data_IF_970020324772
#
_entry.id   IF_970020324772
#
_cell.length_a   1.000
_cell.length_b   1.000
_cell.length_c   1.000
_cell.angle_alpha   90.00
_cell.angle_beta   90.00
_cell.angle_gamma   90.00
#
_symmetry.space_group_name_H-M   'P 1'
#
loop_
_entity.id
_entity.type
_entity.pdbx_description
1 polymer ?
#
# COMPACT_ATOMS: atom_id res chain seq x y z
N UNK A 1 22.21 15.36 33.49
CA UNK A 1 21.79 14.97 32.83
C UNK A 1 22.46 13.99 31.50
N UNK A 2 22.76 12.80 31.47
CA UNK A 2 23.77 11.92 30.31
C UNK A 2 23.21 12.43 28.44
N UNK A 3 23.59 13.28 28.17
CA UNK A 3 22.80 13.45 26.73
C UNK A 3 23.15 12.21 25.91
N UNK A 4 23.59 11.46 26.17
CA UNK A 4 23.95 10.50 25.59
C UNK A 4 23.02 8.60 25.46
N UNK A 5 22.09 8.67 26.89
CA UNK A 5 21.51 7.94 27.33
C UNK A 5 20.35 7.74 26.83
N UNK A 6 20.26 6.81 25.98
CA UNK A 6 19.37 6.35 24.81
C UNK A 6 18.21 5.75 25.77
N UNK A 7 16.99 5.81 25.08
CA UNK A 7 15.67 5.28 25.56
C UNK A 7 15.18 3.62 24.48
N UNK A 8 15.05 2.58 24.69
CA UNK A 8 14.46 1.80 24.17
C UNK A 8 12.57 1.50 24.32
N UNK A 9 12.72 1.48 23.11
CA UNK A 9 11.11 0.97 22.93
C UNK A 9 11.61 -0.47 23.03
N UNK A 10 10.37 -1.32 23.45
CA UNK A 10 10.61 -2.97 23.14
C UNK A 10 9.17 -3.32 23.18
N UNK A 11 9.17 -4.72 22.53
CA UNK A 11 7.53 -5.31 22.56
C UNK A 11 8.74 -6.97 23.07
N UNK A 12 8.12 -7.29 24.01
CA UNK A 12 7.96 -9.08 24.63
C UNK A 12 6.86 -9.85 24.26
N UNK A 13 7.37 -11.36 24.10
CA UNK A 13 6.12 -11.98 24.34
C UNK A 13 6.45 -12.34 25.81
N UNK A 14 4.95 -12.55 25.73
CA UNK A 14 4.30 -13.10 27.17
C UNK A 14 4.06 -14.45 27.06
N UNK A 15 3.93 -15.48 28.32
CA UNK A 15 3.73 -16.84 28.33
C UNK A 15 2.14 -17.10 28.13
N UNK A 16 1.17 -16.44 27.98
CA UNK A 16 -0.10 -16.55 27.24
C UNK A 16 -0.22 -15.71 25.36
N UNK A 17 0.56 -15.80 24.89
CA UNK A 17 0.92 -15.17 23.67
C UNK A 17 0.46 -13.59 23.26
N UNK A 18 0.60 -13.46 24.25
CA UNK A 18 0.10 -11.40 24.22
C UNK A 18 1.45 -10.71 23.93
N UNK A 19 1.62 -10.10 23.61
CA UNK A 19 2.61 -8.93 23.30
C UNK A 19 2.54 -7.77 23.88
N UNK A 20 3.61 -7.49 24.89
CA UNK A 20 3.94 -6.65 25.68
C UNK A 20 4.23 -5.10 25.45
N UNK A 21 3.97 -3.89 25.36
CA UNK A 21 5.16 -2.49 25.16
C UNK A 21 5.37 -1.82 25.87
N UNK A 22 6.85 -1.46 26.14
CA UNK A 22 7.06 -0.64 27.37
C UNK A 22 8.48 -0.03 26.58
N UNK A 23 9.01 0.83 27.24
CA UNK A 23 9.96 2.08 27.54
C UNK A 23 10.61 1.32 28.67
N UNK A 24 12.24 2.11 28.39
CA UNK A 24 13.29 1.70 29.14
C UNK A 24 14.59 2.46 28.56
N UNK A 25 15.13 3.23 30.16
CA UNK A 25 16.59 3.37 29.26
C UNK A 25 17.87 2.12 29.57
N UNK A 26 17.00 1.27 30.32
CA UNK A 26 18.07 -0.11 30.30
C UNK A 26 17.37 -1.58 29.88
N UNK A 27 17.40 -1.60 28.84
CA UNK A 27 16.38 -3.05 28.29
C UNK A 27 16.58 -4.40 29.29
N UNK A 28 17.81 -4.57 29.14
CA UNK A 28 17.97 -6.13 29.83
C UNK A 28 17.63 -6.26 31.39
N UNK A 29 18.18 -4.66 32.61
CA UNK A 29 17.82 -5.33 33.38
C UNK A 29 16.20 -4.81 33.72
N UNK A 30 15.34 -4.10 32.71
CA UNK A 30 13.81 -3.89 32.72
C UNK A 30 13.41 -5.25 32.52
N UNK A 31 14.00 -6.36 31.54
CA UNK A 31 13.59 -7.89 31.03
C UNK A 31 13.59 -8.77 31.95
N UNK A 32 14.65 -8.93 32.85
CA UNK A 32 15.17 -9.24 34.09
C UNK A 32 14.04 -9.15 35.24
N UNK A 33 13.23 -7.74 35.41
CA UNK A 33 12.77 -7.44 36.16
C UNK A 33 11.48 -8.14 35.90
N UNK A 34 11.07 -8.03 34.34
CA UNK A 34 9.71 -8.55 34.14
C UNK A 34 9.39 -10.07 34.42
N UNK A 35 10.98 -10.75 34.13
CA UNK A 35 11.04 -12.12 33.95
C UNK A 35 11.14 -12.54 35.51
N UNK A 36 11.50 -12.12 36.75
CA UNK A 36 11.22 -12.21 37.72
C UNK A 36 10.01 -11.88 38.57
N UNK A 37 8.94 -11.38 37.98
CA UNK A 37 7.57 -10.88 38.47
C UNK A 37 8.20 -9.83 39.33
N UNK A 38 8.74 -8.60 39.11
CA UNK A 38 9.09 -7.41 39.40
C UNK A 38 8.73 -6.42 38.77
N UNK A 39 7.60 -6.74 37.34
CA UNK A 39 7.58 -6.19 36.11
C UNK A 39 6.23 -5.02 36.41
N UNK A 40 6.02 -4.51 35.72
CA UNK A 40 4.37 -3.77 35.84
C UNK A 40 3.47 -5.14 35.38
N UNK A 41 1.91 -4.69 36.37
CA UNK A 41 1.26 -5.19 36.86
C UNK A 41 0.72 -6.04 35.39
N UNK A 42 0.44 -6.05 34.42
CA UNK A 42 0.21 -6.90 33.38
C UNK A 42 1.26 -8.33 33.22
N UNK A 43 2.70 -7.87 33.23
CA UNK A 43 3.79 -8.99 33.11
C UNK A 43 3.86 -9.91 34.38
N UNK A 44 3.42 -9.29 35.37
CA UNK A 44 3.69 -10.30 36.65
C UNK A 44 2.21 -11.19 36.43
N UNK A 45 1.54 -11.07 36.30
CA UNK A 45 0.28 -12.14 35.89
C UNK A 45 0.74 -12.83 34.40
N UNK A 46 1.54 -11.81 33.59
CA UNK A 46 1.94 -12.47 32.57
C UNK A 46 3.88 -12.71 32.13
N UNK A 47 4.38 -13.38 33.24
CA UNK A 47 5.38 -12.98 32.69
C UNK A 47 6.12 -13.35 31.11
N UNK A 48 7.03 -12.74 30.96
CA UNK A 48 7.55 -12.29 29.50
C UNK A 48 7.99 -13.75 29.17
N UNK A 49 8.64 -14.47 28.10
CA UNK A 49 9.19 -15.36 27.91
C UNK A 49 10.52 -14.92 26.77
N UNK A 50 10.27 -14.12 26.26
CA UNK A 50 11.56 -13.20 25.36
C UNK A 50 11.43 -11.43 24.50
N UNK A 51 12.21 -10.99 24.35
CA UNK A 51 12.32 -9.83 23.66
C UNK A 51 12.12 -10.01 22.22
N UNK A 52 11.07 -9.66 21.42
CA UNK A 52 10.84 -9.79 20.12
C UNK A 52 11.43 -8.99 19.16
N UNK A 53 11.29 -7.34 19.52
CA UNK A 53 12.23 -6.59 19.04
C UNK A 53 12.51 -5.03 20.16
N UNK A 54 13.60 -4.45 19.83
CA UNK A 54 13.57 -2.97 20.65
C UNK A 54 14.10 -2.67 19.52
N UNK A 55 14.19 -0.81 19.94
CA UNK A 55 14.83 0.39 18.97
C UNK A 55 14.83 0.89 19.77
N UNK A 56 16.01 1.72 19.65
CA UNK A 56 16.61 3.30 20.72
C UNK A 56 16.39 4.14 19.68
N UNK A 57 16.03 5.36 20.73
CA UNK A 57 15.61 6.94 20.81
C UNK A 57 16.38 7.25 21.32
N UNK A 58 16.64 9.00 21.07
CA UNK A 58 17.41 9.75 21.63
C UNK A 58 17.39 10.39 23.25
N UNK A 59 15.80 10.36 23.55
CA UNK A 59 15.24 10.71 24.70
C UNK A 59 13.62 9.88 25.36
N UNK A 60 13.65 9.91 26.31
CA UNK A 60 11.82 9.09 26.71
C UNK A 60 10.58 9.81 25.95
N UNK A 61 10.92 10.62 25.91
CA UNK A 61 9.76 11.55 24.68
C UNK A 61 9.66 11.31 23.57
N UNK A 62 10.42 11.30 22.91
CA UNK A 62 10.50 10.21 21.42
C UNK A 62 10.03 8.85 21.40
N UNK A 63 10.64 8.09 23.45
CA UNK A 63 10.36 6.86 23.30
C UNK A 63 9.16 6.70 23.45
N UNK A 64 8.64 7.59 24.33
CA UNK A 64 7.06 7.67 24.81
C UNK A 64 6.22 7.69 23.37
N UNK A 65 6.44 8.84 22.87
CA UNK A 65 5.30 9.07 21.40
C UNK A 65 5.84 7.69 20.31
N UNK A 66 6.50 6.89 20.61
CA UNK A 66 6.78 5.87 19.58
C UNK A 66 5.54 5.25 20.32
N UNK A 67 5.77 5.12 21.79
CA UNK A 67 4.94 3.82 22.35
C UNK A 67 4.01 3.97 22.25
N UNK A 68 3.09 5.43 22.32
CA UNK A 68 1.97 5.44 21.87
C UNK A 68 1.50 5.12 20.51
N UNK A 69 2.77 5.40 19.54
CA UNK A 69 2.39 4.80 18.04
C UNK A 69 2.36 3.57 17.67
N UNK A 70 2.90 2.74 18.25
CA UNK A 70 3.13 0.99 18.05
C UNK A 70 1.83 0.49 18.61
N UNK A 71 1.37 1.22 20.53
CA UNK A 71 0.01 0.42 20.85
C UNK A 71 -1.11 0.69 19.92
N UNK A 72 -0.99 1.77 18.94
CA UNK A 72 -2.08 2.26 17.97
C UNK A 72 -1.74 1.00 16.89
N UNK A 73 -0.69 0.35 16.54
CA UNK A 73 -0.51 -0.23 14.98
C UNK A 73 -1.02 -1.93 15.34
N UNK A 74 -1.71 -2.53 14.12
CA UNK A 74 -2.28 -3.86 14.05
C UNK A 74 -0.94 -4.84 14.46
N UNK A 75 -1.66 -6.26 14.80
CA UNK A 75 -0.84 -6.73 15.86
C UNK A 75 0.12 -7.49 14.98
N UNK A 76 -0.40 -7.57 13.65
CA UNK A 76 0.31 -7.85 12.29
C UNK A 76 1.61 -7.42 11.85
N UNK A 77 1.83 -5.65 12.38
CA UNK A 77 2.55 -4.85 11.76
C UNK A 77 3.47 -4.16 12.98
N UNK A 78 3.44 -4.94 14.46
CA UNK A 78 3.94 -3.84 15.41
C UNK A 78 5.35 -4.50 15.28
N UNK A 79 5.65 -5.49 14.95
CA UNK A 79 7.43 -6.32 14.94
C UNK A 79 8.13 -5.04 13.74
N UNK A 80 7.35 -5.05 12.76
CA UNK A 80 8.21 -4.35 11.66
C UNK A 80 8.20 -3.14 12.08
N UNK A 81 7.35 -2.64 12.55
CA UNK A 81 7.09 -0.85 12.53
C UNK A 81 8.11 -0.62 13.54
N UNK A 82 8.22 -1.47 14.88
CA UNK A 82 9.17 -1.31 15.94
C UNK A 82 10.70 -1.23 14.95
N UNK A 83 10.85 -2.34 14.42
CA UNK A 83 12.39 -2.54 14.33
C UNK A 83 12.52 -1.39 12.75
N UNK A 84 11.79 -0.95 12.50
CA UNK A 84 11.82 0.40 11.49
C UNK A 84 12.29 1.51 12.54
N UNK A 85 12.25 1.72 13.75
CA UNK A 85 12.07 2.59 14.13
C UNK A 85 11.04 3.73 14.46
N UNK A 86 9.73 2.94 14.82
CA UNK A 86 8.75 3.96 14.34
C UNK A 86 8.55 4.99 13.32
N UNK A 87 9.45 4.57 11.69
CA UNK A 87 9.01 4.45 10.72
C UNK A 87 7.48 3.65 11.04
N UNK A 88 6.69 3.89 10.27
CA UNK A 88 5.69 3.10 8.82
C UNK A 88 6.69 2.05 8.43
N UNK A 89 6.82 1.43 7.64
CA UNK A 89 6.76 0.99 6.51
C UNK A 89 6.48 2.35 5.69
N UNK A 90 7.67 3.10 4.81
CA UNK A 90 7.43 4.48 4.50
C UNK A 90 5.86 4.64 3.32
N UNK A 91 5.41 5.62 3.59
CA UNK A 91 4.11 5.71 3.36
C UNK A 91 4.22 5.56 1.79
N UNK A 92 2.83 5.25 0.71
CA UNK A 92 3.06 5.23 -0.12
C UNK A 92 3.42 6.31 -1.04
N UNK A 93 4.13 6.51 -1.98
CA UNK A 93 4.80 7.74 -2.53
C UNK A 93 4.16 7.61 -3.94
N UNK A 94 3.55 8.54 -4.61
CA UNK A 94 3.14 8.35 -6.32
C UNK A 94 3.77 9.14 -6.49
N UNK A 95 4.47 8.80 -7.56
CA UNK A 95 5.27 9.71 -8.49
C UNK A 95 4.70 9.97 -9.79
N UNK A 96 4.95 10.75 -10.46
CA UNK A 96 4.31 10.67 -11.58
C UNK A 96 5.78 10.03 -13.02
N UNK A 97 5.28 9.45 -13.78
CA UNK A 97 6.43 8.77 -14.83
C UNK A 97 7.41 7.69 -13.97
N UNK A 98 8.28 7.38 -14.68
CA UNK A 98 9.42 5.90 -14.57
C UNK A 98 8.69 4.79 -15.34
N UNK A 99 8.45 5.29 -16.58
CA UNK A 99 8.46 4.35 -17.72
C UNK A 99 9.75 4.06 -18.41
N UNK A 100 11.31 4.88 -18.00
CA UNK A 100 12.45 4.59 -18.10
C UNK A 100 13.23 3.61 -17.05
N UNK A 101 12.69 3.41 -15.97
CA UNK A 101 12.54 2.69 -14.93
C UNK A 101 12.86 1.14 -15.46
N UNK A 102 13.52 0.05 -15.62
CA UNK A 102 13.57 -1.32 -15.47
C UNK A 102 12.63 -2.28 -14.70
N UNK A 103 12.46 -1.51 -13.54
CA UNK A 103 11.83 -2.28 -12.21
C UNK A 103 9.98 -2.42 -12.95
N UNK A 104 9.71 -1.14 -13.22
CA UNK A 104 8.25 -0.38 -13.94
C UNK A 104 8.36 -1.11 -14.95
N UNK A 105 9.54 -0.74 -16.01
CA UNK A 105 9.06 -1.97 -17.46
C UNK A 105 8.93 -3.43 -17.05
N UNK A 106 9.55 -3.78 -16.19
CA UNK A 106 9.06 -5.35 -16.33
C UNK A 106 7.41 -5.62 -15.39
N UNK A 107 7.25 -4.20 -14.60
CA UNK A 107 5.78 -4.62 -13.88
C UNK A 107 4.87 -5.05 -15.25
N UNK A 108 5.08 -3.74 -16.07
CA UNK A 108 4.11 -3.71 -17.21
C UNK A 108 4.05 -5.17 -18.15
N UNK A 109 5.46 -5.41 -18.03
CA UNK A 109 5.50 -6.43 -19.20
C UNK A 109 4.76 -7.87 -18.52
N UNK A 110 4.82 -7.86 -17.09
CA UNK A 110 4.05 -9.00 -15.91
C UNK A 110 2.96 -8.29 -16.72
N UNK A 111 2.03 -7.28 -16.26
CA UNK A 111 0.55 -7.12 -16.38
C UNK A 111 0.11 -6.92 -18.06
N UNK A 112 1.18 -6.80 -19.19
CA UNK A 112 0.38 -7.76 -20.22
C UNK A 112 0.34 -8.87 -20.71
N UNK A 113 1.52 -9.38 -20.02
CA UNK A 113 1.56 -11.28 -20.32
C UNK A 113 0.28 -11.94 -19.36
N UNK A 114 -0.05 -11.13 -18.07
CA UNK A 114 -1.41 -11.37 -17.19
C UNK A 114 -2.73 -10.98 -18.27
N UNK A 115 -2.46 -9.81 -18.99
CA UNK A 115 -3.82 -10.15 -19.56
C UNK A 115 -3.87 -11.16 -20.85
N UNK A 116 -2.88 -11.11 -21.46
CA UNK A 116 -3.09 -11.86 -22.35
C UNK A 116 -3.01 -13.60 -21.87
N UNK A 117 -3.12 -14.00 -21.01
CA UNK A 117 -3.65 -15.46 -20.44
C UNK A 117 -4.97 -15.74 -19.95
N UNK A 118 -5.75 -14.34 -19.50
CA UNK A 118 -7.09 -14.28 -19.49
C UNK A 118 -8.03 -13.77 -20.16
N UNK A 119 -7.21 -13.36 -21.35
CA UNK A 119 -8.15 -12.42 -22.30
C UNK A 119 -7.87 -12.85 -24.05
N UNK A 120 -8.31 -13.08 -24.89
CA UNK A 120 -7.81 -13.44 -26.37
C UNK A 120 -7.15 -11.99 -26.83
N UNK A 121 -6.18 -12.20 -27.57
CA UNK A 121 -5.60 -11.29 -28.53
C UNK A 121 -6.41 -9.51 -28.79
N UNK A 122 -7.31 -10.07 -29.41
CA UNK A 122 -8.38 -8.66 -29.79
C UNK A 122 -8.89 -8.58 -28.87
N UNK A 123 -9.35 -8.68 -27.41
CA UNK A 123 -10.04 -7.98 -25.81
C UNK A 123 -8.33 -7.85 -24.92
N UNK A 124 -7.44 -7.41 -25.41
CA UNK A 124 -6.50 -6.91 -24.77
C UNK A 124 -6.44 -5.82 -24.83
N UNK A 125 -6.45 -4.24 -23.97
CA UNK A 125 -6.55 -3.13 -24.30
C UNK A 125 -5.65 -2.67 -23.09
N UNK A 126 -4.79 -3.68 -22.17
CA UNK A 126 -4.02 -2.67 -21.87
C UNK A 126 -2.85 -2.01 -22.97
N UNK A 127 -2.14 -1.22 -22.57
CA UNK A 127 -1.35 0.28 -23.24
C UNK A 127 0.19 -0.34 -23.28
N UNK A 128 0.79 -1.00 -24.81
CA UNK A 128 2.49 -0.87 -24.30
C UNK A 128 3.04 0.21 -23.81
N UNK A 129 4.32 0.51 -23.56
CA UNK A 129 4.96 2.01 -23.27
C UNK A 129 4.96 2.83 -23.87
N UNK A 130 4.74 2.70 -25.36
CA UNK A 130 4.56 3.82 -26.37
C UNK A 130 3.43 4.18 -25.73
N UNK A 131 1.90 3.63 -25.68
CA UNK A 131 0.64 4.07 -25.41
C UNK A 131 0.83 4.86 -24.22
N UNK A 132 1.48 4.49 -23.48
CA UNK A 132 1.50 5.09 -21.81
C UNK A 132 2.31 6.15 -22.09
N UNK A 133 3.14 6.57 -22.72
CA UNK A 133 3.99 7.69 -23.34
C UNK A 133 3.42 8.89 -23.97
N UNK A 134 2.23 8.31 -24.42
CA UNK A 134 1.16 9.17 -25.55
C UNK A 134 1.10 10.98 -24.98
N UNK A 135 1.31 11.64 -25.60
CA UNK A 135 0.22 12.81 -25.21
C UNK A 135 -1.22 12.68 -24.87
N UNK A 136 -1.48 13.13 -24.25
CA UNK A 136 -2.40 13.33 -22.91
C UNK A 136 -2.85 11.90 -22.15
N UNK A 137 -1.94 11.22 -21.95
CA UNK A 137 -1.72 10.13 -20.85
C UNK A 137 -0.84 11.25 -19.72
N UNK A 138 -1.19 10.52 -18.40
CA UNK A 138 -0.55 10.70 -17.16
C UNK A 138 -0.56 9.48 -16.97
N UNK A 139 1.16 9.30 -16.58
CA UNK A 139 1.15 7.73 -15.79
C UNK A 139 2.07 8.14 -14.06
N UNK A 140 1.54 7.12 -13.59
CA UNK A 140 1.80 6.94 -12.12
C UNK A 140 2.56 5.71 -11.92
N UNK A 141 3.53 6.12 -10.44
CA UNK A 141 4.61 4.84 -10.10
C UNK A 141 4.32 4.95 -8.52
N UNK A 142 3.91 4.11 -8.14
CA UNK A 142 4.14 3.89 -6.50
C UNK A 142 4.92 2.90 -5.87
N UNK A 143 5.51 3.66 -5.02
CA UNK A 143 6.74 3.57 -4.33
C UNK A 143 6.78 3.70 -3.09
N UNK A 144 7.65 2.94 -2.08
CA UNK A 144 7.91 2.69 -0.68
C UNK A 144 9.36 2.98 -0.55
N UNK A 145 10.20 4.43 -0.07
CA UNK A 145 11.38 4.47 -0.81
C UNK A 145 11.92 4.07 -2.21
N UNK A 146 12.79 2.84 -2.23
CA UNK A 146 13.02 2.41 -3.59
C UNK A 146 12.64 0.97 -3.86
N UNK A 147 11.46 0.94 -3.08
CA UNK A 147 10.99 -0.62 -3.51
C UNK A 147 9.76 -0.20 -4.73
N UNK A 148 9.35 -0.34 -5.59
CA UNK A 148 8.69 -0.41 -6.42
C UNK A 148 6.71 -1.19 -6.02
N UNK A 149 6.24 -0.39 -5.69
CA UNK A 149 4.78 -1.16 -4.94
C UNK A 149 3.63 -1.25 -6.29
N UNK A 150 3.77 -0.01 -7.58
CA UNK A 150 2.79 -0.12 -8.70
C UNK A 150 2.67 0.48 -9.67
N UNK A 151 1.45 0.82 -10.30
CA UNK A 151 1.53 1.66 -11.46
C UNK A 151 0.03 1.77 -11.46
N UNK A 152 -0.52 3.08 -12.32
CA UNK A 152 -1.30 3.55 -13.06
C UNK A 152 -1.19 4.60 -14.28
N UNK A 153 -2.14 4.13 -15.22
CA UNK A 153 -2.44 5.56 -16.37
C UNK A 153 -3.65 6.06 -15.93
N UNK A 154 -3.55 7.23 -16.57
CA UNK A 154 -4.67 7.88 -16.67
C UNK A 154 -4.85 9.24 -17.78
N UNK A 155 -5.92 8.34 -18.59
CA UNK A 155 -6.28 8.39 -19.84
C UNK A 155 -7.18 10.26 -19.75
N UNK A 156 -6.75 11.15 -20.50
CA UNK A 156 -7.75 12.06 -21.10
C UNK A 156 -8.84 11.35 -22.33
N UNK A 157 -10.31 11.89 -22.13
CA UNK A 157 -11.04 11.10 -23.52
C UNK A 157 -11.84 12.86 -23.74
N UNK A 158 -12.43 13.13 -23.20
CA UNK A 158 -13.46 14.39 -23.94
C UNK A 158 -13.17 15.06 -22.52
N UNK A 159 -13.84 16.66 -22.70
CA UNK A 159 -13.72 17.60 -21.88
C UNK A 159 -13.74 17.39 -20.20
N UNK A 160 -14.37 16.35 -19.80
CA UNK A 160 -15.01 16.51 -18.27
C UNK A 160 -14.54 14.60 -18.06
N UNK A 161 -13.94 14.19 -18.89
CA UNK A 161 -14.19 12.23 -18.34
C UNK A 161 -12.69 11.64 -18.63
N UNK A 162 -12.30 11.39 -18.04
CA UNK A 162 -11.08 10.25 -17.87
C UNK A 162 -10.91 9.13 -17.90
N UNK A 163 -10.03 8.22 -18.16
CA UNK A 163 -9.89 6.29 -18.25
C UNK A 163 -8.62 6.21 -17.21
N UNK A 164 -9.28 5.55 -16.40
CA UNK A 164 -8.37 4.52 -15.60
C UNK A 164 -7.91 3.44 -17.04
N UNK A 165 -6.11 3.27 -16.35
CA UNK A 165 -5.43 2.15 -17.62
C UNK A 165 -4.24 1.44 -16.86
N UNK A 166 -3.70 0.33 -16.95
CA UNK A 166 -2.63 0.06 -16.95
C UNK A 166 -2.41 -0.36 -15.30
N UNK A 167 -3.69 -0.33 -14.55
CA UNK A 167 -3.14 0.01 -12.89
C UNK A 167 -3.06 -1.45 -12.29
N UNK A 168 -2.01 -1.62 -11.87
CA UNK A 168 -1.46 -2.78 -11.70
C UNK A 168 -0.44 -2.90 -10.27
N UNK A 169 -0.67 -2.96 -8.93
CA UNK A 169 0.26 -3.64 -7.83
C UNK A 169 1.12 -4.93 -7.91
N UNK A 170 2.28 -4.64 -7.74
CA UNK A 170 3.41 -5.63 -7.94
C UNK A 170 3.13 -6.69 -6.75
N UNK A 171 3.25 -8.16 -7.54
CA UNK A 171 2.66 -9.17 -6.72
C UNK A 171 3.56 -9.52 -5.36
N UNK A 172 4.76 -8.63 -4.66
CA UNK A 172 4.86 -8.85 -3.55
C UNK A 172 4.41 -7.70 -2.95
N UNK A 173 3.36 -6.61 -3.20
CA UNK A 173 2.95 -5.24 -2.51
C UNK A 173 1.29 -5.80 -2.56
N UNK A 174 0.72 -6.72 -3.12
CA UNK A 174 -0.57 -7.08 -2.94
C UNK A 174 -1.07 -7.26 -1.24
N UNK A 175 -2.51 -7.02 -1.26
CA UNK A 175 -2.88 -6.66 0.35
C UNK A 175 -2.36 -4.72 0.83
N UNK A 176 -1.46 -4.25 0.62
CA UNK A 176 -1.06 -3.52 0.93
C UNK A 176 -1.48 -1.72 0.76
N UNK A 177 -2.88 -1.86 0.54
CA UNK A 177 -3.59 -0.26 -0.42
C UNK A 177 -2.82 0.63 -1.48
N UNK A 178 -2.12 -0.25 -2.09
CA UNK A 178 -1.50 0.07 -3.43
C UNK A 178 -2.26 0.63 -4.22
N UNK A 179 -3.39 -0.52 -4.96
CA UNK A 179 -4.15 -0.12 -5.78
C UNK A 179 -5.21 1.26 -5.08
N UNK A 180 -5.58 0.81 -3.80
CA UNK A 180 -6.72 1.90 -3.39
C UNK A 180 -5.96 3.09 -3.68
N UNK A 181 -4.83 3.37 -3.26
CA UNK A 181 -3.54 4.61 -3.22
C UNK A 181 -3.71 5.47 -4.51
N UNK A 182 -3.58 4.36 -5.79
CA UNK A 182 -3.10 4.94 -7.21
C UNK A 182 -5.11 5.13 -7.44
N UNK A 183 -5.83 4.55 -6.88
CA UNK A 183 -6.96 5.34 -7.79
C UNK A 183 -7.96 6.05 -6.88
N UNK A 184 -7.45 6.43 -5.71
CA UNK A 184 -7.88 7.75 -4.73
C UNK A 184 -6.74 9.23 -5.55
N UNK A 185 -5.56 8.71 -5.66
CA UNK A 185 -5.00 9.86 -6.98
C UNK A 185 -5.50 9.96 -8.35
N UNK A 186 -5.77 9.44 -8.80
CA UNK A 186 -6.52 9.32 -10.22
C UNK A 186 -7.55 9.93 -10.12
N UNK A 187 -8.35 9.56 -8.82
CA UNK A 187 -9.80 10.24 -9.10
C UNK A 187 -9.37 11.91 -8.54
N UNK A 188 -8.31 11.62 -7.56
CA UNK A 188 -8.27 13.41 -7.49
C UNK A 188 -7.90 14.39 -7.91
N UNK A 189 -6.66 13.48 -9.40
CA UNK A 189 -6.23 14.26 -10.13
C UNK A 189 -7.87 14.47 -11.16
N UNK A 190 -8.13 14.05 -11.29
CA UNK A 190 -9.50 14.00 -12.19
C UNK A 190 -10.23 14.97 -11.97
N UNK A 191 -10.50 15.08 -10.41
CA UNK A 191 -11.43 16.35 -10.06
C UNK A 191 -10.85 17.26 -9.97
N UNK A 192 -9.13 17.87 -10.04
CA UNK A 192 -8.49 18.62 -10.23
C UNK A 192 -8.20 19.05 -11.40
N UNK A 193 -8.45 18.17 -12.45
CA UNK A 193 -8.74 18.63 -14.45
C UNK A 193 -9.92 19.14 -14.33
N UNK A 194 -11.16 18.96 -13.35
CA UNK A 194 -12.26 19.46 -13.47
C UNK A 194 -13.38 18.25 -14.38
N UNK A 195 -12.70 17.08 -14.20
CA UNK A 195 -13.26 16.13 -14.90
C UNK A 195 -14.78 15.60 -14.26
N UNK A 196 -15.61 14.95 -14.50
CA UNK A 196 -17.00 15.10 -13.58
C UNK A 196 -17.09 13.28 -13.57
N UNK A 197 -16.62 12.56 -14.70
CA UNK A 197 -16.50 11.28 -15.32
C UNK A 197 -15.04 10.65 -15.26
N UNK A 198 -15.09 9.56 -14.38
CA UNK A 198 -13.87 8.43 -14.72
C UNK A 198 -14.27 7.36 -14.94
N UNK A 199 -13.96 6.67 -15.97
CA UNK A 199 -14.33 4.79 -16.28
C UNK A 199 -12.88 4.04 -16.18
N UNK A 200 -13.46 2.81 -16.03
CA UNK A 200 -12.14 2.21 -16.58
C UNK A 200 -12.74 1.04 -17.60
N UNK A 201 -11.98 0.25 -17.96
CA UNK A 201 -12.13 -1.02 -18.45
C UNK A 201 -11.08 -2.39 -18.06
N UNK A 202 -11.89 -3.36 -17.72
CA UNK A 202 -11.30 -4.45 -17.08
C UNK A 202 -11.56 -5.86 -17.45
N UNK A 203 -10.41 -6.92 -17.18
CA UNK A 203 -11.26 -8.02 -17.75
C UNK A 203 -12.08 -8.72 -16.96
N UNK A 204 -12.98 -9.59 -17.67
CA UNK A 204 -14.58 -9.88 -17.00
C UNK A 204 -13.98 -11.08 -16.39
N UNK A 205 -13.15 -12.19 -16.46
CA UNK A 205 -12.72 -13.08 -15.71
C UNK A 205 -12.79 -13.36 -14.30
N UNK A 206 -12.51 -14.08 -13.43
CA UNK A 206 -12.46 -14.59 -12.31
C UNK A 206 -11.58 -14.31 -11.49
N UNK A 207 -10.24 -14.08 -12.45
CA UNK A 207 -8.88 -13.68 -11.87
C UNK A 207 -8.60 -11.94 -11.60
N UNK A 208 -9.68 -11.53 -12.30
CA UNK A 208 -10.05 -9.80 -12.17
C UNK A 208 -11.32 -9.56 -10.95
N UNK A 209 -11.72 -10.39 -9.95
CA UNK A 209 -12.26 -10.59 -8.96
C UNK A 209 -12.07 -9.08 -7.76
N UNK A 210 -10.62 -9.33 -7.19
CA UNK A 210 -10.19 -8.31 -6.61
C UNK A 210 -9.85 -6.81 -7.23
N UNK A 211 -9.89 -7.09 -8.51
CA UNK A 211 -10.18 -5.26 -9.09
C UNK A 211 -11.36 -5.18 -8.82
N UNK A 212 -12.74 -5.69 -9.48
CA UNK A 212 -14.14 -5.42 -9.37
C UNK A 212 -14.70 -5.22 -8.01
N UNK A 213 -14.26 -5.99 -7.09
CA UNK A 213 -14.33 -5.41 -5.49
C UNK A 213 -14.19 -4.28 -4.74
N UNK A 214 -12.59 -3.95 -5.48
CA UNK A 214 -12.33 -2.81 -5.26
C UNK A 214 -13.30 -1.85 -5.86
N UNK A 215 -13.36 -1.57 -7.34
CA UNK A 215 -14.03 -0.49 -7.88
C UNK A 215 -15.42 -0.22 -7.63
N UNK A 216 -16.09 -1.22 -7.18
CA UNK A 216 -17.68 -1.51 -6.73
C UNK A 216 -17.50 -0.55 -5.32
N UNK A 217 -16.54 -1.11 -4.36
CA UNK A 217 -16.66 -0.48 -3.19
C UNK A 217 -15.94 1.06 -3.12
N UNK A 218 -15.10 1.58 -4.63
CA UNK A 218 -15.02 3.25 -4.22
C UNK A 218 -15.90 3.59 -5.67
N UNK A 219 -17.19 2.82 -5.62
CA UNK A 219 -18.48 3.67 -5.54
C UNK A 219 -18.74 3.77 -7.70
N UNK A 220 -17.81 2.76 -8.25
CA UNK A 220 -17.95 2.84 -9.74
C UNK A 220 -18.98 1.38 -10.02
N UNK A 221 -19.95 1.52 -10.91
CA UNK A 221 -20.75 0.86 -11.52
C UNK A 221 -20.18 0.36 -12.96
N UNK A 222 -21.61 -0.99 -12.94
CA UNK A 222 -21.42 -1.06 -14.71
C UNK A 222 -21.78 -0.47 -15.53
N UNK A 223 -21.11 -0.10 -16.66
CA UNK A 223 -21.72 0.72 -17.87
C UNK A 223 -21.40 0.45 -18.97
N UNK A 224 -22.25 0.59 -19.82
CA UNK A 224 -21.88 0.74 -21.88
C UNK A 224 -20.57 0.88 -21.96
N UNK A 225 -20.03 0.09 -23.24
CA UNK A 225 -18.36 0.46 -23.64
C UNK A 225 -18.44 2.18 -23.98
N UNK A 226 -17.10 2.82 -23.81
CA UNK A 226 -16.88 4.44 -24.01
C UNK A 226 -15.94 4.07 -24.50
N UNK A 227 -15.46 5.29 -25.33
CA UNK A 227 -14.35 5.93 -26.09
C UNK A 227 -13.97 4.46 -27.14
N UNK A 228 -15.04 4.62 -27.76
CA UNK A 228 -14.70 3.74 -28.66
C UNK A 228 -14.46 2.33 -28.69
N UNK A 229 -14.99 1.59 -27.55
CA UNK A 229 -14.94 0.54 -27.13
C UNK A 229 -16.20 -0.42 -28.00
N UNK A 230 -15.84 -1.73 -28.42
CA UNK A 230 -17.16 -2.20 -28.57
C UNK A 230 -17.50 -3.45 -27.61
N UNK A 231 -18.90 -3.74 -27.53
CA UNK A 231 -19.22 -4.80 -26.51
C UNK A 231 -18.05 -6.16 -26.85
N UNK A 232 -17.54 -6.47 -25.66
CA UNK A 232 -16.79 -7.50 -25.25
C UNK A 232 -17.19 -7.97 -24.30
N UNK A 233 -17.61 -9.61 -24.35
CA UNK A 233 -17.71 -10.80 -23.43
C UNK A 233 -16.45 -10.99 -22.14
N UNK A 234 -15.38 -11.13 -22.99
CA UNK A 234 -14.24 -10.51 -22.14
C UNK A 234 -13.46 -9.37 -21.12
N UNK A 235 -14.11 -8.00 -21.54
CA UNK A 235 -14.18 -6.89 -21.08
C UNK A 235 -15.54 -6.29 -20.12
N UNK A 236 -14.83 -5.80 -19.16
CA UNK A 236 -16.24 -4.89 -18.07
C UNK A 236 -15.99 -3.73 -18.06
N UNK A 237 -16.87 -2.76 -18.27
CA UNK A 237 -16.64 -1.34 -18.45
C UNK A 237 -17.10 -0.77 -16.93
N UNK A 238 -16.68 -0.06 -16.42
CA UNK A 238 -17.20 0.64 -15.30
C UNK A 238 -16.92 2.06 -15.15
N UNK A 239 -17.81 2.76 -14.81
CA UNK A 239 -17.93 4.18 -14.32
C UNK A 239 -18.34 4.80 -13.48
N UNK A 240 -17.83 5.88 -12.93
CA UNK A 240 -18.21 6.58 -11.67
C UNK A 240 -17.94 8.05 -11.65
N UNK A 241 -19.31 8.59 -11.50
CA UNK A 241 -19.62 9.87 -11.46
C UNK A 241 -18.53 10.63 -10.25
N UNK A 242 -17.50 11.62 -10.28
CA UNK A 242 -16.64 12.13 -9.26
C UNK A 242 -16.91 13.43 -8.07
#
# INVERSE_FOLDING_TARGET
MDPTRRWHLYLLECRNGSWYAGITPDLDARFAAHAAGRGAKYTRGNPPLRILASHAYPDRASASRAEWQLKRQPRARKLAWLQAGGCTASAIEIREGGLDDARVVDLLRLHLADMALHSPPGSIHALDLAGLAAPGMTFWTAWRGDTLLGCAGLKALDGDHGELKSMRTAPAALRQGVAAALLAHAMAESRRRGWTRLSLETGSAPAFAAAHALYLREGFSDCAPFAGYAQDPWSRFMSRSL
#
